data_IF_472235037431
#
_entry.id   IF_472235037431
#
_cell.length_a   1.000
_cell.length_b   1.000
_cell.length_c   1.000
_cell.angle_alpha   90.00
_cell.angle_beta   90.00
_cell.angle_gamma   90.00
#
_symmetry.space_group_name_H-M   'P 1'
#
loop_
_entity.id
_entity.type
_entity.pdbx_description
1 polymer ?
#
# COMPACT_ATOMS: atom_id res chain seq x y z
N UNK A 1 34.04 25.46 -1.92
CA UNK A 1 32.38 24.96 -1.42
C UNK A 1 32.77 23.08 -1.60
N UNK A 2 32.82 22.38 -0.61
CA UNK A 2 33.02 20.94 -0.73
C UNK A 2 31.80 19.99 -1.06
N UNK A 3 31.63 20.33 -1.83
CA UNK A 3 30.17 19.25 -2.30
C UNK A 3 30.79 17.92 -1.94
N UNK A 4 29.88 17.48 -0.65
CA UNK A 4 29.73 15.74 0.06
C UNK A 4 30.45 14.52 -1.11
N UNK A 5 30.90 13.76 -0.27
CA UNK A 5 31.07 12.84 -1.31
C UNK A 5 30.29 11.87 -1.97
N UNK A 6 28.72 12.11 -1.06
CA UNK A 6 27.55 11.25 -1.20
C UNK A 6 27.08 11.75 -3.08
N UNK A 7 27.18 11.94 -3.49
CA UNK A 7 26.80 12.51 -5.33
C UNK A 7 27.49 11.63 -6.34
N UNK A 8 28.34 10.67 -5.99
CA UNK A 8 28.86 9.93 -7.18
C UNK A 8 28.98 8.54 -7.10
N UNK A 9 26.96 8.59 -7.17
CA UNK A 9 26.43 7.08 -7.62
C UNK A 9 26.91 6.74 -8.85
N UNK A 10 28.12 6.12 -9.28
CA UNK A 10 28.61 5.63 -10.39
C UNK A 10 27.00 5.27 -11.21
N UNK A 11 27.09 5.45 -12.60
CA UNK A 11 26.20 5.30 -13.67
C UNK A 11 25.47 3.75 -13.61
N UNK A 12 26.86 3.09 -13.09
CA UNK A 12 27.03 1.42 -13.32
C UNK A 12 26.10 1.20 -11.52
N UNK A 13 26.56 1.94 -10.73
CA UNK A 13 25.79 1.25 -8.92
C UNK A 13 24.38 1.90 -9.36
N UNK A 14 24.20 2.70 -10.17
CA UNK A 14 22.95 3.00 -10.35
C UNK A 14 22.03 2.25 -11.37
N UNK A 15 22.77 1.98 -12.24
CA UNK A 15 22.25 0.79 -12.77
C UNK A 15 21.81 -0.64 -12.12
N UNK A 16 23.12 -1.43 -11.37
CA UNK A 16 22.82 -2.32 -10.61
C UNK A 16 21.93 -2.58 -9.80
N UNK A 17 21.64 -1.03 -8.84
CA UNK A 17 20.47 -0.91 -8.37
C UNK A 17 18.72 -0.48 -8.99
N UNK A 18 18.74 -0.34 -9.72
CA UNK A 18 17.88 -0.68 -10.84
C UNK A 18 17.23 -2.30 -11.29
N UNK A 19 18.70 -2.61 -11.67
CA UNK A 19 18.61 -4.15 -12.42
C UNK A 19 17.93 -4.79 -11.07
N UNK A 20 18.80 -4.83 -9.84
CA UNK A 20 18.06 -5.55 -8.62
C UNK A 20 16.76 -5.23 -8.05
N UNK A 21 16.17 -4.35 -8.26
CA UNK A 21 14.90 -3.52 -7.63
C UNK A 21 13.82 -3.78 -8.76
N UNK A 22 13.95 -3.91 -10.13
CA UNK A 22 13.55 -3.53 -11.42
C UNK A 22 13.43 -4.96 -11.97
N UNK A 23 13.05 -6.27 -11.28
CA UNK A 23 12.90 -7.20 -12.50
C UNK A 23 12.06 -7.31 -13.26
N UNK A 24 11.85 -7.62 -14.38
CA UNK A 24 11.18 -7.84 -15.58
C UNK A 24 9.91 -8.66 -14.99
N UNK A 25 10.01 -9.85 -14.26
CA UNK A 25 8.99 -10.75 -12.93
C UNK A 25 8.96 -10.51 -11.68
N UNK A 26 8.42 -9.56 -11.25
CA UNK A 26 8.45 -8.92 -10.03
C UNK A 26 7.81 -10.66 -8.71
N UNK A 27 7.05 -11.12 -9.40
CA UNK A 27 6.52 -12.40 -8.38
C UNK A 27 7.90 -13.37 -8.57
N UNK A 28 9.00 -13.56 -8.52
CA UNK A 28 10.62 -14.46 -8.64
C UNK A 28 10.83 -14.11 -6.99
N UNK A 29 10.89 -13.48 -6.85
CA UNK A 29 11.16 -12.78 -5.55
C UNK A 29 10.22 -13.42 -4.54
N UNK A 30 8.80 -13.51 -4.29
CA UNK A 30 8.03 -13.91 -3.80
C UNK A 30 8.06 -15.21 -3.56
N UNK A 31 8.14 -15.34 -2.30
CA UNK A 31 7.99 -16.89 -1.65
C UNK A 31 6.97 -17.42 -1.96
N UNK A 32 6.29 -18.57 -2.65
CA UNK A 32 4.85 -18.68 -3.11
C UNK A 32 4.85 -20.19 -2.32
N UNK A 33 5.26 -20.24 -1.62
CA UNK A 33 5.34 -20.89 -0.34
C UNK A 33 4.35 -20.22 1.15
N UNK A 34 4.95 -19.15 1.29
CA UNK A 34 5.04 -18.54 2.24
C UNK A 34 3.49 -17.08 2.23
N UNK A 35 2.34 -18.03 2.70
CA UNK A 35 1.14 -16.92 2.97
C UNK A 35 0.99 -16.27 3.80
N UNK A 36 1.91 -16.06 4.51
CA UNK A 36 1.48 -15.52 5.71
C UNK A 36 2.45 -14.08 6.19
N UNK A 37 2.37 -13.13 6.40
CA UNK A 37 3.11 -12.59 7.37
C UNK A 37 3.32 -12.15 8.85
N UNK A 38 4.41 -12.49 9.35
CA UNK A 38 4.43 -12.06 10.98
C UNK A 38 4.53 -10.57 11.11
N UNK A 39 3.97 -9.80 11.39
CA UNK A 39 4.93 -8.41 12.41
C UNK A 39 4.75 -8.01 13.63
N UNK A 40 5.98 -8.32 13.66
CA UNK A 40 6.28 -7.71 15.34
C UNK A 40 5.80 -6.82 15.92
N UNK A 41 5.35 -6.14 17.29
CA UNK A 41 4.83 -5.12 17.50
C UNK A 41 6.49 -4.94 18.78
N UNK A 42 6.64 -3.92 18.23
CA UNK A 42 7.85 -2.93 19.08
C UNK A 42 7.81 -3.42 20.65
N UNK A 43 8.56 -3.25 21.40
CA UNK A 43 8.12 -3.33 23.16
C UNK A 43 7.82 -2.45 23.49
N UNK A 44 8.29 -1.10 23.26
CA UNK A 44 7.78 -0.17 23.69
C UNK A 44 6.51 0.24 23.32
N UNK A 45 5.95 -0.40 22.32
CA UNK A 45 4.44 -0.06 21.67
C UNK A 45 3.11 -1.50 22.27
N UNK A 46 3.93 -2.51 22.84
CA UNK A 46 3.08 -3.32 23.19
C UNK A 46 1.46 -3.41 24.21
N UNK A 47 1.42 -2.35 24.75
CA UNK A 47 0.45 -1.92 26.33
C UNK A 47 -0.48 -0.99 25.38
N UNK A 48 -0.28 -0.60 24.09
CA UNK A 48 -0.56 0.87 23.34
C UNK A 48 -1.87 0.17 22.71
N UNK A 49 -2.85 0.73 23.01
CA UNK A 49 -4.17 0.31 22.49
C UNK A 49 -4.70 1.07 21.39
N UNK A 50 -4.44 0.83 20.36
CA UNK A 50 -4.68 2.40 19.19
C UNK A 50 -5.78 1.46 18.31
N UNK A 51 -7.14 2.72 18.76
CA UNK A 51 -8.68 2.02 18.55
C UNK A 51 -8.85 3.79 18.54
N UNK A 52 -8.68 4.17 16.80
CA UNK A 52 -9.71 5.36 16.21
C UNK A 52 -10.75 4.99 16.07
N UNK A 53 -11.54 6.26 15.69
CA UNK A 53 -12.58 6.36 15.04
C UNK A 53 -13.01 6.53 13.52
N UNK A 54 -13.82 5.73 12.73
CA UNK A 54 -13.64 5.80 11.18
C UNK A 54 -13.38 7.59 10.81
N UNK A 55 -12.85 7.88 9.84
CA UNK A 55 -13.32 9.12 9.26
C UNK A 55 -14.59 9.51 8.85
N UNK A 56 -15.06 10.57 9.06
CA UNK A 56 -16.76 11.21 8.34
C UNK A 56 -16.45 11.49 7.23
N UNK A 57 -16.95 10.82 6.22
CA UNK A 57 -16.88 10.63 4.64
C UNK A 57 -18.19 11.23 4.45
N UNK A 58 -18.29 12.07 2.88
CA UNK A 58 -19.12 12.45 2.26
C UNK A 58 -20.36 10.66 1.77
N UNK A 59 -21.84 10.73 1.27
CA UNK A 59 -22.56 9.93 0.98
C UNK A 59 -21.96 8.95 -0.48
N UNK A 60 -21.04 9.72 -1.27
CA UNK A 60 -20.66 9.29 -2.57
C UNK A 60 -19.29 8.22 -2.23
N UNK A 61 -18.09 9.11 -1.78
CA UNK A 61 -17.34 8.23 -0.65
C UNK A 61 -17.53 6.89 0.06
N UNK A 62 -18.68 6.71 1.16
CA UNK A 62 -19.35 5.81 1.68
C UNK A 62 -19.80 4.70 0.70
N UNK A 63 -20.53 5.32 -0.65
CA UNK A 63 -20.76 4.26 -1.32
C UNK A 63 -19.69 3.57 -1.83
N UNK A 64 -18.53 4.07 -2.66
CA UNK A 64 -17.67 3.74 -3.48
C UNK A 64 -16.80 2.91 -2.39
N UNK A 65 -16.28 3.16 -0.96
CA UNK A 65 -15.72 2.40 -0.18
C UNK A 65 -16.77 1.16 0.17
N UNK A 66 -17.92 1.21 0.12
CA UNK A 66 -18.49 -0.15 0.22
C UNK A 66 -18.40 -1.21 -0.42
N UNK A 67 -18.29 -0.46 -2.28
CA UNK A 67 -18.27 -1.45 -3.15
C UNK A 67 -16.90 -2.08 -3.41
N UNK A 68 -15.58 -1.43 -2.84
CA UNK A 68 -14.40 -1.86 -2.68
C UNK A 68 -14.39 -2.78 -1.47
N UNK A 69 -15.01 -2.55 -0.02
CA UNK A 69 -14.59 -3.70 0.92
C UNK A 69 -15.75 -5.19 0.53
N UNK A 70 -16.50 -4.69 -0.10
CA UNK A 70 -17.22 -5.68 -0.61
C UNK A 70 -16.45 -6.76 -1.45
N UNK A 71 -15.87 -5.90 -2.74
CA UNK A 71 -14.83 -6.78 -3.57
C UNK A 71 -13.81 -7.37 -2.88
N UNK A 72 -13.41 -6.84 -2.09
CA UNK A 72 -11.73 -7.42 -1.51
C UNK A 72 -12.26 -9.25 -0.42
N UNK A 73 -13.40 -8.65 -0.13
CA UNK A 73 -14.25 -9.68 0.94
C UNK A 73 -14.23 -11.25 -0.17
N UNK A 74 -15.08 -10.38 -1.02
CA UNK A 74 -15.14 -11.59 -2.12
C UNK A 74 -13.83 -12.12 -2.74
N UNK A 75 -12.95 -11.24 -2.49
CA UNK A 75 -11.61 -12.20 -3.49
C UNK A 75 -10.85 -12.41 -2.12
N UNK A 76 -11.88 -12.71 -1.31
CA UNK A 76 -10.57 -13.24 0.24
C UNK A 76 -9.17 -12.45 0.43
N UNK A 77 -9.65 -11.16 0.58
CA UNK A 77 -8.00 -9.93 0.50
C UNK A 77 -8.43 -9.97 2.31
N UNK A 78 -9.85 -9.60 2.36
CA UNK A 78 -10.08 -9.43 4.07
C UNK A 78 -10.80 -9.72 4.25
N UNK A 79 -11.39 -10.12 5.43
CA UNK A 79 -12.59 -10.33 6.79
C UNK A 79 -13.11 -9.52 7.70
N UNK A 80 -14.30 -9.65 8.00
CA UNK A 80 -14.55 -8.84 8.80
C UNK A 80 -14.00 -9.49 10.50
N UNK A 81 -13.23 -8.93 11.02
CA UNK A 81 -12.69 -8.77 12.34
C UNK A 81 -13.15 -8.09 13.36
N UNK A 82 -13.07 -8.94 14.77
CA UNK A 82 -13.37 -7.85 16.19
C UNK A 82 -11.73 -7.91 16.52
N UNK A 83 -11.08 -6.77 16.33
CA UNK A 83 -9.41 -6.74 16.73
C UNK A 83 -9.95 -5.36 17.99
N UNK A 84 -8.93 -5.22 18.69
CA UNK A 84 -8.94 -4.41 19.65
C UNK A 84 -8.37 -3.13 18.93
N UNK A 85 -7.32 -3.53 18.08
CA UNK A 85 -6.97 -2.15 17.16
C UNK A 85 -7.77 -2.12 16.04
N UNK A 86 -7.95 -0.56 16.11
CA UNK A 86 -8.25 0.15 14.87
C UNK A 86 -7.69 1.43 14.10
N UNK A 87 -7.58 1.44 12.94
CA UNK A 87 -6.80 2.55 12.44
C UNK A 87 -8.32 2.77 11.27
N UNK A 88 -8.28 4.20 10.85
CA UNK A 88 -8.86 4.73 10.15
C UNK A 88 -8.72 4.68 8.71
N UNK A 89 -10.06 4.33 8.16
CA UNK A 89 -9.38 3.95 6.16
C UNK A 89 -10.09 5.26 5.79
N UNK A 90 -9.53 5.49 4.50
CA UNK A 90 -9.79 6.48 3.39
C UNK A 90 -9.81 6.73 2.19
N UNK A 91 -10.45 6.42 1.04
CA UNK A 91 -10.81 6.88 -0.17
C UNK A 91 -9.69 7.22 -0.84
N UNK A 92 -8.97 6.86 -2.05
CA UNK A 92 -7.57 7.60 -2.33
C UNK A 92 -7.80 7.54 -3.92
N UNK A 93 -8.18 8.34 -4.71
CA UNK A 93 -8.56 8.46 -6.19
C UNK A 93 -7.36 8.64 -6.60
N UNK A 94 -6.70 7.54 -7.55
CA UNK A 94 -5.83 7.65 -8.56
C UNK A 94 -6.10 8.60 -10.01
N UNK A 95 -5.86 10.00 -9.83
CA UNK A 95 -5.89 10.53 -10.80
C UNK A 95 -5.25 10.37 -12.06
N UNK A 96 -4.67 9.23 -12.49
CA UNK A 96 -3.93 8.96 -13.12
C UNK A 96 -5.22 8.24 -14.32
N UNK A 97 -6.05 7.33 -13.30
CA UNK A 97 -6.84 6.57 -13.95
C UNK A 97 -8.12 7.56 -14.21
N UNK A 98 -8.63 8.35 -13.56
CA UNK A 98 -9.90 9.17 -13.97
C UNK A 98 -9.21 10.09 -15.22
N UNK A 99 -7.91 10.55 -15.78
CA UNK A 99 -7.38 10.84 -16.81
C UNK A 99 -7.58 9.64 -18.05
N UNK A 100 -7.16 8.85 -17.50
CA UNK A 100 -7.79 7.47 -18.82
C UNK A 100 -9.22 7.00 -19.36
N UNK A 101 -9.82 7.09 -18.18
CA UNK A 101 -11.61 7.34 -18.65
C UNK A 101 -11.46 8.37 -19.16
N UNK A 102 -11.35 9.36 -18.76
CA UNK A 102 -11.50 10.92 -19.74
C UNK A 102 -11.20 10.90 -21.46
N UNK A 103 -10.37 10.50 -21.97
CA UNK A 103 -9.59 9.81 -22.89
C UNK A 103 -10.40 8.99 -23.86
N UNK A 104 -10.87 8.09 -23.40
CA UNK A 104 -11.54 6.81 -23.89
C UNK A 104 -13.19 6.81 -24.63
N UNK A 105 -13.66 8.66 -23.29
CA UNK A 105 -15.23 8.51 -23.48
C UNK A 105 -15.78 9.77 -24.66
N UNK A 106 -14.11 10.10 -25.59
CA UNK A 106 -14.04 11.44 -26.47
C UNK A 106 -13.68 10.38 -28.22
#
# INVERSE_FOLDING_TARGET
MNISEESKLSLENVKRLIQRNLNENPPAWWDRNKIEATLRVKEECKYEYVRYKPIQMNMEDKKDMQMIIKEYINLGLIEPGISVYSSPGFLVRNYGEIKRDKMESE
#
